data_IF_716097655176
#
_entry.id   IF_716097655176
#
_cell.length_a   1.000
_cell.length_b   1.000
_cell.length_c   1.000
_cell.angle_alpha   90.00
_cell.angle_beta   90.00
_cell.angle_gamma   90.00
#
_symmetry.space_group_name_H-M   'P 1'
#
loop_
_entity.id
_entity.type
_entity.pdbx_description
1 polymer ?
#
# COMPACT_ATOMS: atom_id res chain seq x y z
N UNK A 1 -3.81 -31.14 -0.32
CA UNK A 1 -3.86 -30.25 -1.86
C UNK A 1 -5.20 -29.95 -2.22
N UNK A 2 -6.12 -28.80 -1.85
CA UNK A 2 -7.21 -28.33 -2.07
C UNK A 2 -6.98 -26.89 -2.47
N UNK A 3 -6.81 -26.44 -4.22
CA UNK A 3 -6.84 -25.22 -4.38
C UNK A 3 -7.88 -24.86 -4.37
N UNK A 4 -8.04 -23.35 -3.91
CA UNK A 4 -9.23 -22.56 -3.06
C UNK A 4 -8.97 -21.76 -4.98
N UNK A 5 -9.95 -22.46 -5.90
CA UNK A 5 -10.24 -21.61 -7.46
C UNK A 5 -11.56 -20.80 -6.82
N UNK A 6 -11.51 -19.55 -6.61
CA UNK A 6 -12.06 -18.52 -6.02
C UNK A 6 -12.14 -17.62 -7.66
N UNK A 7 -13.24 -17.51 -8.11
CA UNK A 7 -13.91 -16.54 -9.49
C UNK A 7 -13.73 -15.32 -9.14
N UNK A 8 -12.52 -14.81 -10.04
CA UNK A 8 -13.21 -13.18 -10.08
C UNK A 8 -13.60 -12.74 -10.90
N UNK A 9 -14.71 -11.69 -10.49
CA UNK A 9 -15.36 -11.28 -11.74
C UNK A 9 -15.53 -10.03 -12.11
N UNK A 10 -14.55 -10.05 -13.75
CA UNK A 10 -14.30 -8.55 -14.54
C UNK A 10 -15.63 -8.59 -14.59
N UNK A 11 -15.64 -7.24 -13.88
CA UNK A 11 -16.79 -6.31 -14.45
C UNK A 11 -16.09 -5.36 -15.85
N UNK A 12 -16.48 -5.58 -17.06
CA UNK A 12 -16.26 -4.65 -18.31
C UNK A 12 -17.64 -4.08 -18.47
N UNK A 13 -17.80 -2.87 -18.57
CA UNK A 13 -18.36 -1.88 -19.25
C UNK A 13 -18.09 -1.81 -20.39
N UNK A 14 -18.58 -2.27 -21.37
CA UNK A 14 -18.61 -2.25 -22.92
C UNK A 14 -19.75 -1.18 -23.38
N UNK A 15 -19.83 -0.02 -23.60
CA UNK A 15 -21.12 0.41 -24.18
C UNK A 15 -20.85 -0.47 -26.22
N UNK A 16 -22.29 -1.15 -26.46
CA UNK A 16 -22.18 -1.57 -27.69
C UNK A 16 -22.18 -0.82 -28.92
N UNK A 17 -21.53 -0.49 -29.34
CA UNK A 17 -20.79 0.20 -30.93
C UNK A 17 -20.32 -1.81 -31.53
N UNK A 18 -21.86 -1.98 -32.35
CA UNK A 18 -21.88 -3.61 -32.78
C UNK A 18 -20.99 -3.43 -34.39
N UNK A 19 -20.44 -4.21 -34.46
CA UNK A 19 -19.47 -4.45 -35.66
C UNK A 19 -18.06 -4.22 -36.08
N UNK A 20 -17.45 -5.43 -36.24
CA UNK A 20 -16.18 -5.97 -36.67
C UNK A 20 -15.16 -6.03 -35.91
N UNK A 21 -15.51 -5.70 -34.61
CA UNK A 21 -13.97 -5.60 -33.53
C UNK A 21 -13.96 -7.00 -33.20
N UNK A 22 -15.02 -7.82 -32.80
CA UNK A 22 -15.40 -9.31 -31.94
C UNK A 22 -14.06 -10.27 -33.11
N UNK A 23 -14.10 -9.86 -34.30
CA UNK A 23 -13.21 -11.18 -35.17
C UNK A 23 -11.50 -10.65 -35.08
N UNK A 24 -11.49 -9.49 -34.82
CA UNK A 24 -10.05 -9.10 -34.54
C UNK A 24 -9.25 -9.31 -33.54
N UNK A 25 -10.39 -9.38 -32.40
CA UNK A 25 -9.71 -9.18 -30.59
C UNK A 25 -9.14 -10.63 -30.39
N UNK A 26 -9.52 -11.82 -30.94
CA UNK A 26 -9.06 -13.07 -30.81
C UNK A 26 -7.48 -13.47 -30.91
N UNK A 27 -7.57 -12.56 -32.09
CA UNK A 27 -5.66 -12.64 -32.97
C UNK A 27 -5.21 -11.83 -31.90
N UNK A 28 -4.99 -10.69 -30.95
CA UNK A 28 -4.23 -10.01 -30.49
C UNK A 28 -4.19 -10.08 -28.89
N UNK A 29 -4.58 -11.03 -28.11
CA UNK A 29 -4.86 -10.97 -26.69
C UNK A 29 -4.08 -12.06 -26.32
N UNK A 30 -2.48 -11.98 -26.59
CA UNK A 30 -1.68 -12.90 -25.85
C UNK A 30 -1.65 -12.95 -24.26
N UNK A 31 -2.12 -13.82 -23.54
CA UNK A 31 -1.81 -13.60 -22.29
C UNK A 31 -0.92 -14.04 -21.81
N UNK A 32 -0.29 -13.49 -20.30
CA UNK A 32 0.04 -14.34 -19.74
C UNK A 32 -0.17 -14.06 -18.14
N UNK A 33 0.63 -14.80 -17.32
CA UNK A 33 -0.19 -15.05 -15.75
C UNK A 33 0.46 -13.60 -15.25
N UNK A 34 -0.25 -13.14 -14.09
CA UNK A 34 -0.08 -12.03 -13.03
C UNK A 34 -0.62 -12.42 -11.71
N UNK A 35 0.33 -11.81 -10.82
CA UNK A 35 0.04 -11.93 -9.52
C UNK A 35 -0.55 -10.95 -9.00
N UNK A 36 -1.42 -10.89 -8.71
CA UNK A 36 -1.41 -9.66 -7.34
C UNK A 36 -2.89 -10.25 -6.25
N UNK A 37 -2.24 -9.51 -5.28
CA UNK A 37 -2.62 -9.87 -4.08
C UNK A 37 -2.07 -11.40 -3.95
N UNK A 38 -3.06 -12.57 -3.53
CA UNK A 38 -2.94 -13.85 -3.29
C UNK A 38 -3.78 -14.44 -4.47
N UNK A 39 -3.83 -13.50 -5.46
CA UNK A 39 -4.42 -14.16 -6.70
C UNK A 39 -4.02 -14.73 -7.80
N UNK A 40 -3.80 -15.47 -8.94
CA UNK A 40 -3.36 -15.22 -9.92
C UNK A 40 -4.16 -15.12 -11.17
N UNK A 41 -3.91 -14.27 -12.77
CA UNK A 41 -5.14 -14.62 -13.13
C UNK A 41 -4.59 -14.39 -14.60
N UNK A 42 -4.75 -14.67 -15.76
CA UNK A 42 -4.15 -14.14 -17.11
C UNK A 42 -4.65 -12.44 -17.54
N UNK A 43 -3.67 -12.13 -17.88
CA UNK A 43 -3.76 -11.14 -18.42
C UNK A 43 -3.30 -10.75 -19.85
N UNK A 44 -4.00 -9.87 -20.59
CA UNK A 44 -2.88 -9.49 -21.87
C UNK A 44 -1.63 -8.92 -21.50
N UNK A 45 -0.65 -9.04 -22.47
CA UNK A 45 0.66 -8.78 -22.41
C UNK A 45 0.86 -7.65 -22.78
N UNK A 46 0.38 -7.14 -23.54
CA UNK A 46 0.24 -5.31 -23.70
C UNK A 46 -0.42 -4.37 -22.72
N UNK A 47 -0.31 -4.82 -21.27
CA UNK A 47 -1.27 -4.18 -20.34
C UNK A 47 0.44 -2.73 -19.68
N UNK A 48 -0.54 -1.98 -18.98
CA UNK A 48 0.09 -1.02 -18.36
C UNK A 48 -0.12 -1.15 -17.08
N UNK A 49 0.79 -1.44 -16.14
CA UNK A 49 0.31 -1.63 -14.47
C UNK A 49 -0.17 -0.07 -14.45
N UNK A 50 -0.85 0.18 -13.38
CA UNK A 50 -1.73 1.01 -12.35
C UNK A 50 -1.49 1.39 -11.02
N UNK A 51 -1.88 2.09 -10.26
CA UNK A 51 -1.74 2.24 -8.92
C UNK A 51 -2.25 0.99 -8.46
N UNK A 52 -1.29 0.47 -7.47
CA UNK A 52 -1.69 -0.76 -6.89
C UNK A 52 -2.37 -0.11 -5.62
N UNK A 53 -3.10 -0.43 -4.86
CA UNK A 53 -3.41 -0.18 -3.15
C UNK A 53 -3.98 -1.52 -2.56
N UNK A 54 -2.91 -1.89 -1.29
CA UNK A 54 -3.26 -2.94 -1.02
C UNK A 54 -3.17 -2.65 0.41
N UNK A 55 -3.99 -3.75 1.43
CA UNK A 55 -4.53 -3.62 2.86
C UNK A 55 -3.65 -4.88 3.24
N UNK A 56 -2.55 -5.15 4.02
CA UNK A 56 -2.54 -6.38 4.13
C UNK A 56 -2.22 -6.43 5.97
N UNK A 57 -2.52 -7.24 6.19
CA UNK A 57 -2.77 -7.27 8.05
C UNK A 57 -2.97 -5.83 8.94
N UNK A 58 -3.70 -5.55 8.37
CA UNK A 58 -4.30 -3.84 8.70
C UNK A 58 -3.08 -2.73 8.39
N UNK A 59 -2.57 -2.82 7.40
CA UNK A 59 -2.02 -2.23 7.10
C UNK A 59 -1.84 -1.41 5.62
N UNK A 60 -2.12 -0.25 4.84
CA UNK A 60 -2.18 0.18 3.82
C UNK A 60 -1.04 0.45 3.63
N UNK A 61 -0.67 -0.78 2.11
CA UNK A 61 0.48 -0.62 1.18
C UNK A 61 0.23 0.17 -0.22
N UNK A 62 0.58 1.37 -0.07
CA UNK A 62 1.22 2.09 -1.84
C UNK A 62 2.50 1.97 -2.54
N UNK A 63 2.15 1.24 -3.15
CA UNK A 63 3.24 1.23 -4.36
C UNK A 63 3.79 2.08 -5.36
N UNK A 64 4.24 3.33 -5.75
CA UNK A 64 4.20 3.78 -6.94
C UNK A 64 5.65 3.25 -7.60
N UNK A 65 5.50 2.81 -8.80
CA UNK A 65 6.81 3.07 -9.82
C UNK A 65 7.91 4.35 -9.91
N UNK A 66 9.58 3.87 -9.54
CA UNK A 66 10.05 4.80 -9.81
C UNK A 66 10.06 6.02 -9.42
N UNK A 67 9.39 6.06 -8.25
CA UNK A 67 9.52 6.98 -7.17
C UNK A 67 9.91 7.11 -6.01
N UNK A 68 11.07 6.24 -6.13
CA UNK A 68 11.60 6.38 -4.39
C UNK A 68 12.49 7.84 -4.46
N UNK A 69 13.26 8.65 -5.23
CA UNK A 69 14.31 9.73 -5.05
C UNK A 69 13.23 10.46 -4.91
N UNK A 70 11.68 11.04 -5.09
CA UNK A 70 10.96 11.95 -5.25
C UNK A 70 10.43 11.41 -3.69
N UNK A 71 10.24 10.20 -3.17
CA UNK A 71 9.64 10.09 -2.01
C UNK A 71 10.48 10.70 -0.57
N UNK A 72 11.83 10.57 -1.02
CA UNK A 72 12.67 11.18 -0.06
C UNK A 72 13.11 12.57 -0.38
N UNK A 73 12.62 13.03 -1.43
CA UNK A 73 12.67 14.96 -1.44
C UNK A 73 11.62 15.40 -1.26
N UNK A 74 10.36 14.42 -0.94
CA UNK A 74 8.89 15.18 -0.18
C UNK A 74 9.23 14.84 1.20
N UNK A 75 9.99 13.67 1.99
CA UNK A 75 10.47 13.97 2.86
C UNK A 75 11.37 15.24 4.03
N UNK A 76 12.20 15.51 2.92
CA UNK A 76 13.50 16.87 2.97
C UNK A 76 12.22 17.64 3.01
N UNK A 77 11.58 17.73 2.14
CA UNK A 77 10.21 19.13 2.15
C UNK A 77 9.47 19.32 3.12
N UNK A 78 8.93 18.35 3.93
CA UNK A 78 8.12 18.22 4.37
C UNK A 78 8.91 18.50 5.71
N UNK A 79 10.33 18.16 6.14
CA UNK A 79 10.88 18.56 7.65
C UNK A 79 11.25 20.33 7.10
N UNK A 80 11.59 20.52 5.79
CA UNK A 80 12.28 21.95 5.65
C UNK A 80 10.59 22.88 5.91
N UNK A 81 9.28 22.61 5.66
CA UNK A 81 8.38 23.02 6.02
C UNK A 81 7.50 23.11 7.14
N UNK A 82 8.11 21.95 8.11
CA UNK A 82 7.99 22.05 9.46
C UNK A 82 6.47 21.76 9.63
N UNK A 83 5.77 20.68 8.15
CA UNK A 83 4.70 20.67 8.15
C UNK A 83 3.77 19.57 7.01
N UNK A 84 3.21 18.90 7.36
CA UNK A 84 2.50 18.05 5.78
C UNK A 84 1.09 18.62 5.80
N UNK A 85 0.58 19.29 5.15
CA UNK A 85 -0.37 19.59 4.96
C UNK A 85 -0.71 20.51 6.60
N UNK A 86 -1.90 19.92 7.15
CA UNK A 86 -2.24 20.93 8.68
C UNK A 86 -1.39 20.06 9.62
N UNK A 87 -0.61 18.96 9.55
CA UNK A 87 -0.10 17.93 10.42
C UNK A 87 1.34 18.72 10.72
N UNK A 88 1.76 18.74 11.57
CA UNK A 88 3.34 19.19 12.24
C UNK A 88 4.19 17.98 11.95
N UNK A 89 5.25 18.76 11.63
CA UNK A 89 6.27 17.71 11.41
C UNK A 89 6.92 17.54 12.79
N UNK A 90 7.27 15.89 12.57
CA UNK A 90 8.39 15.93 14.49
C UNK A 90 9.75 15.70 13.95
N UNK A 91 9.62 14.33 12.97
CA UNK A 91 10.86 13.72 12.50
C UNK A 91 11.08 12.93 10.98
N UNK A 92 12.50 13.04 10.67
CA UNK A 92 12.58 12.10 9.78
C UNK A 92 13.85 10.98 10.45
N UNK A 93 13.50 9.63 9.99
CA UNK A 93 14.60 8.75 10.87
C UNK A 93 15.31 8.00 9.45
N UNK A 94 16.44 7.76 9.16
CA UNK A 94 16.90 6.87 8.13
C UNK A 94 16.88 5.70 8.83
N UNK A 95 16.26 4.65 8.57
CA UNK A 95 16.28 3.37 9.08
C UNK A 95 16.86 2.44 7.94
N UNK A 96 17.09 2.52 7.31
CA UNK A 96 17.99 1.72 5.91
C UNK A 96 18.84 2.75 5.09
N UNK A 97 19.81 2.84 5.19
CA UNK A 97 20.51 4.03 4.59
C UNK A 97 19.87 3.76 3.06
N UNK A 98 19.73 4.55 1.96
CA UNK A 98 19.51 5.17 1.19
C UNK A 98 18.20 3.71 0.15
N UNK A 99 17.65 3.09 1.51
CA UNK A 99 16.35 2.38 1.06
C UNK A 99 15.08 2.18 2.35
N UNK A 100 15.20 2.49 3.35
CA UNK A 100 13.95 3.00 3.89
C UNK A 100 14.34 4.23 4.65
N UNK A 101 12.94 5.30 5.08
CA UNK A 101 12.88 6.28 6.06
C UNK A 101 11.77 6.73 6.49
N UNK A 102 11.61 6.68 7.48
CA UNK A 102 10.25 6.92 8.51
C UNK A 102 10.20 9.03 8.43
N UNK A 103 8.94 9.16 7.87
CA UNK A 103 8.66 10.25 8.21
C UNK A 103 7.23 10.18 9.24
N UNK A 104 7.73 11.45 10.85
CA UNK A 104 6.39 11.23 11.55
C UNK A 104 6.05 12.69 11.89
N UNK A 105 4.28 12.45 11.59
CA UNK A 105 3.55 13.72 11.55
C UNK A 105 2.90 13.72 12.98
N UNK A 106 2.32 15.04 13.33
CA UNK A 106 1.45 14.66 13.77
C UNK A 106 0.23 15.94 14.03
N UNK A 107 -0.90 15.40 14.10
CA UNK A 107 -2.15 15.96 14.40
C UNK A 107 -3.25 16.08 15.12
N UNK A 108 -3.30 17.02 15.80
CA UNK A 108 -4.81 17.39 16.69
C UNK A 108 -6.21 16.27 16.59
N UNK A 109 -6.53 15.42 17.26
CA UNK A 109 -7.27 14.39 17.43
C UNK A 109 -8.52 14.72 17.88
N UNK A 110 -10.07 14.45 17.05
CA UNK A 110 -11.18 14.53 18.37
C UNK A 110 -11.99 12.99 17.74
N UNK A 111 -11.86 12.43 18.89
CA UNK A 111 -13.01 11.22 18.99
C UNK A 111 -14.40 11.65 19.80
N UNK A 112 -15.37 11.48 18.49
CA UNK A 112 -16.60 11.28 19.13
C UNK A 112 -17.03 10.51 18.58
N UNK A 113 -18.17 9.92 19.96
CA UNK A 113 -19.32 9.11 19.84
C UNK A 113 -20.28 9.48 19.70
N UNK A 114 -21.68 8.76 19.23
CA UNK A 114 -22.81 9.91 19.72
C UNK A 114 -23.35 9.54 21.10
N UNK A 115 -23.00 8.32 21.72
CA UNK A 115 -23.34 8.07 23.26
C UNK A 115 -22.12 8.73 24.57
N UNK A 116 -21.04 9.45 23.68
CA UNK A 116 -19.86 9.40 24.77
C UNK A 116 -19.53 10.91 24.72
N UNK A 117 -18.87 11.61 25.94
CA UNK A 117 -18.33 13.35 25.59
C UNK A 117 -17.38 12.93 24.30
N UNK A 118 -16.63 13.84 23.60
CA UNK A 118 -16.31 14.36 22.93
C UNK A 118 -14.59 14.05 23.50
N UNK A 119 -13.74 13.27 23.17
CA UNK A 119 -12.15 12.97 23.77
C UNK A 119 -11.12 13.54 22.91
N UNK A 120 -10.39 14.85 23.22
CA UNK A 120 -9.42 15.09 22.52
C UNK A 120 -7.76 14.53 22.79
N UNK A 121 -7.11 13.91 22.09
CA UNK A 121 -5.69 13.53 21.90
C UNK A 121 -5.17 13.70 21.17
N UNK A 122 -4.02 13.19 20.79
CA UNK A 122 -3.00 13.29 19.35
C UNK A 122 -3.02 11.93 18.43
N UNK A 123 -2.90 12.50 17.35
CA UNK A 123 -2.60 11.30 16.11
C UNK A 123 -1.26 11.52 15.64
N UNK A 124 -0.15 10.24 15.98
CA UNK A 124 0.71 10.55 14.45
C UNK A 124 0.89 9.35 13.83
N UNK A 125 0.84 10.46 12.66
CA UNK A 125 1.21 9.54 11.42
C UNK A 125 2.59 9.03 11.13
N UNK A 126 2.59 7.28 10.94
CA UNK A 126 4.53 7.63 10.52
C UNK A 126 4.15 6.91 9.14
N UNK A 127 4.63 7.46 8.34
CA UNK A 127 4.76 7.25 6.96
C UNK A 127 6.12 6.55 6.70
N UNK A 128 6.08 5.19 6.50
CA UNK A 128 7.45 4.29 6.60
C UNK A 128 7.74 4.37 4.99
N UNK A 129 8.45 4.57 4.01
CA UNK A 129 9.09 4.21 3.21
C UNK A 129 9.90 3.29 2.67
N UNK A 130 9.85 2.52 1.77
CA UNK A 130 11.18 1.80 1.00
C UNK A 130 11.37 2.08 0.28
N UNK A 131 12.30 1.24 -0.23
CA UNK A 131 12.18 0.73 -1.72
C UNK A 131 13.36 -0.90 -1.64
N UNK A 132 12.85 -1.86 -2.83
CA UNK A 132 13.40 -2.99 -2.71
C UNK A 132 14.98 -2.69 -3.70
N UNK A 133 15.11 -3.39 -4.66
CA UNK A 133 16.11 -3.51 -5.79
C UNK A 133 16.03 -1.92 -6.74
N UNK A 134 14.31 -2.01 -6.90
CA UNK A 134 14.09 -1.02 -8.18
C UNK A 134 14.14 0.36 -7.78
N UNK A 135 13.42 1.44 -8.26
CA UNK A 135 13.36 2.83 -7.53
C UNK A 135 11.98 3.02 -7.36
N UNK A 136 11.15 2.24 -7.01
CA UNK A 136 9.91 2.25 -6.66
C UNK A 136 9.76 2.63 -5.35
N UNK A 137 8.47 3.10 -5.06
CA UNK A 137 8.49 3.77 -3.82
C UNK A 137 7.10 2.78 -3.06
N UNK A 138 7.54 2.37 -2.04
CA UNK A 138 6.52 1.39 -1.38
C UNK A 138 6.28 2.32 0.09
N UNK A 139 5.16 2.97 0.25
CA UNK A 139 4.85 3.60 1.55
C UNK A 139 3.46 2.71 2.37
N UNK A 140 4.18 2.83 3.60
CA UNK A 140 3.18 1.92 4.74
C UNK A 140 2.95 2.95 5.57
N UNK A 141 1.50 3.71 5.96
CA UNK A 141 0.96 4.76 6.98
C UNK A 141 0.67 3.68 8.07
N UNK A 142 1.46 3.91 9.26
CA UNK A 142 0.88 3.83 10.69
C UNK A 142 -0.22 4.81 11.17
N UNK A 143 -0.82 4.41 12.27
CA UNK A 143 -1.36 5.55 13.37
C UNK A 143 -0.97 5.20 14.38
N UNK A 144 -0.70 6.03 15.30
CA UNK A 144 0.11 5.87 16.66
C UNK A 144 -1.09 6.88 17.49
N UNK A 145 -2.29 6.45 17.95
CA UNK A 145 -3.28 7.40 18.84
C UNK A 145 -3.03 6.83 20.18
N UNK A 146 -2.58 8.44 20.81
CA UNK A 146 -2.14 8.54 22.33
C UNK A 146 -3.73 9.41 22.79
N UNK A 147 -4.86 8.81 23.49
CA UNK A 147 -5.55 8.94 24.11
C UNK A 147 -5.44 9.32 25.98
N UNK A 148 -5.95 10.78 26.41
CA UNK A 148 -5.97 10.80 27.61
C UNK A 148 -6.52 9.50 28.47
N UNK A 149 -6.30 9.92 29.40
CA UNK A 149 -6.97 8.46 30.67
C UNK A 149 -7.49 9.60 31.63
N UNK A 150 -8.95 9.35 31.46
CA UNK A 150 -9.98 9.96 32.49
C UNK A 150 -9.70 11.78 32.19
N UNK A 151 -9.58 11.95 30.59
CA UNK A 151 -9.65 13.72 30.44
C UNK A 151 -8.06 14.46 31.13
N UNK A 152 -7.95 13.71 31.12
CA UNK A 152 -6.06 14.37 31.60
C UNK A 152 -4.85 13.63 31.05
N UNK A 153 -3.97 14.33 30.51
CA UNK A 153 -2.69 13.64 29.43
C UNK A 153 -2.16 12.78 30.29
N UNK A 154 -1.81 11.42 29.93
CA UNK A 154 -0.36 10.93 30.18
C UNK A 154 0.26 11.34 31.22
N UNK A 155 0.50 10.69 32.50
CA UNK A 155 1.82 10.79 32.69
C UNK A 155 2.98 10.58 31.62
N UNK A 156 3.66 12.01 31.86
CA UNK A 156 5.75 11.42 30.73
C UNK A 156 4.95 11.18 29.40
N UNK A 157 3.90 11.81 29.02
CA UNK A 157 2.99 11.88 27.75
C UNK A 157 4.52 11.99 26.49
N UNK A 158 5.94 12.64 26.45
CA UNK A 158 6.43 12.48 25.22
C UNK A 158 6.86 11.36 25.06
N UNK A 159 7.62 10.60 26.75
CA UNK A 159 8.35 9.16 26.53
C UNK A 159 6.93 8.58 26.02
N UNK A 160 6.20 8.32 26.08
CA UNK A 160 5.12 7.86 25.88
C UNK A 160 4.70 7.53 24.33
N UNK A 161 5.14 8.75 23.19
CA UNK A 161 4.63 9.40 22.61
C UNK A 161 6.03 8.54 21.98
N UNK A 162 7.21 8.99 22.05
CA UNK A 162 8.35 8.14 21.60
C UNK A 162 8.29 6.74 21.29
N UNK A 163 8.05 5.87 22.38
CA UNK A 163 7.85 4.87 22.76
C UNK A 163 6.92 4.37 21.67
N UNK A 164 5.70 4.77 21.04
CA UNK A 164 4.78 4.03 20.58
C UNK A 164 5.02 4.25 19.23
N UNK A 165 5.66 5.40 18.59
CA UNK A 165 6.58 5.83 17.29
C UNK A 165 7.22 4.32 17.05
N UNK A 166 8.55 4.62 18.08
CA UNK A 166 9.10 3.45 17.92
C UNK A 166 8.86 2.04 17.57
N UNK A 167 7.43 1.60 18.46
CA UNK A 167 6.77 0.17 18.63
C UNK A 167 6.43 0.21 16.86
N UNK A 168 5.73 1.41 16.32
CA UNK A 168 5.09 1.04 14.95
C UNK A 168 6.05 1.19 14.34
N UNK A 169 7.26 2.32 14.13
CA UNK A 169 8.44 1.79 13.33
C UNK A 169 9.05 0.43 13.35
N UNK A 170 9.12 0.42 14.52
CA UNK A 170 9.88 -1.33 14.62
C UNK A 170 8.98 -2.37 13.92
N UNK A 171 8.11 -2.29 13.96
CA UNK A 171 6.72 -2.95 13.91
C UNK A 171 6.56 -3.10 11.93
N UNK A 172 6.52 -1.90 11.51
CA UNK A 172 6.42 -1.86 9.77
C UNK A 172 7.88 -1.96 9.25
N UNK A 173 9.20 -1.95 9.93
CA UNK A 173 10.27 -2.50 9.32
C UNK A 173 10.56 -4.16 9.56
N UNK A 174 9.53 -4.54 10.83
CA UNK A 174 9.90 -6.32 10.82
C UNK A 174 8.75 -6.92 10.11
N UNK A 175 7.45 -6.79 9.73
CA UNK A 175 6.29 -6.97 9.26
C UNK A 175 6.21 -6.67 7.48
N UNK A 176 6.56 -5.74 7.49
CA UNK A 176 6.94 -5.45 5.76
C UNK A 176 8.37 -5.70 5.17
N UNK A 177 9.13 -4.36 5.39
CA UNK A 177 10.53 -4.20 4.87
C UNK A 177 11.34 -5.73 4.98
N UNK A 178 11.62 -6.28 6.29
CA UNK A 178 12.17 -7.56 6.00
C UNK A 178 11.70 -8.97 5.74
N UNK A 179 10.53 -8.54 5.32
CA UNK A 179 9.34 -10.05 4.74
C UNK A 179 9.34 -9.64 2.91
N UNK A 180 9.82 -8.75 2.76
CA UNK A 180 9.01 -8.55 1.40
C UNK A 180 10.75 -8.71 0.53
N UNK A 181 10.26 -9.40 -0.39
CA UNK A 181 11.44 -9.56 -1.51
C UNK A 181 10.82 -8.94 -2.82
N UNK A 182 12.29 -9.00 -3.30
CA UNK A 182 11.88 -8.44 -4.98
C UNK A 182 11.08 -9.18 -6.04
N UNK A 183 10.77 -9.30 -6.52
CA UNK A 183 9.67 -9.56 -7.88
C UNK A 183 9.79 -9.06 -8.80
N UNK A 184 10.15 -9.77 -10.53
CA UNK A 184 9.45 -9.59 -11.81
C UNK A 184 7.36 -9.38 -11.73
N UNK A 185 7.55 -8.74 -12.65
CA UNK A 185 6.02 -8.79 -12.89
C UNK A 185 5.58 -10.50 -13.08
N UNK A 186 6.94 -10.97 -13.67
CA UNK A 186 6.39 -12.10 -14.78
C UNK A 186 6.66 -13.13 -13.87
N UNK A 187 7.30 -12.83 -12.85
CA UNK A 187 7.60 -13.92 -11.99
C UNK A 187 6.10 -14.37 -10.33
N UNK A 188 5.87 -15.41 -10.70
CA UNK A 188 4.30 -16.04 -10.40
C UNK A 188 5.54 -16.92 -9.08
N UNK A 189 4.86 -16.22 -7.86
CA UNK A 189 5.06 -17.29 -6.60
C UNK A 189 5.03 -18.38 -6.28
N UNK A 190 5.39 -19.15 -6.03
CA UNK A 190 5.06 -21.21 -5.95
C UNK A 190 4.68 -21.08 -4.49
N UNK A 191 5.01 -20.17 -3.63
CA UNK A 191 4.46 -20.26 -1.99
C UNK A 191 3.39 -19.42 -2.27
N UNK A 192 2.61 -19.52 -0.61
CA UNK A 192 1.97 -19.14 -0.49
C UNK A 192 1.87 -17.09 0.22
N UNK A 193 1.47 -16.42 -0.05
CA UNK A 193 1.45 -15.21 -0.31
C UNK A 193 0.93 -13.96 -0.59
N UNK A 194 1.58 -12.65 -0.82
CA UNK A 194 1.00 -11.90 -1.29
C UNK A 194 1.64 -10.61 -2.02
N UNK A 195 1.31 -11.11 -3.91
CA UNK A 195 2.08 -9.73 -4.55
C UNK A 195 1.48 -8.34 -4.52
N UNK A 196 2.73 -8.10 -4.23
CA UNK A 196 2.80 -6.56 -4.35
C UNK A 196 3.05 -6.27 -6.30
N UNK A 197 3.00 -5.02 -6.21
CA UNK A 197 3.71 -4.80 -7.95
C UNK A 197 5.23 -4.88 -7.80
N UNK A 198 5.84 -5.62 -8.73
CA UNK A 198 6.92 -6.02 -7.91
C UNK A 198 7.72 -6.40 -7.00
N UNK A 199 7.06 -6.89 -5.84
CA UNK A 199 7.11 -7.45 -4.36
C UNK A 199 6.81 -8.69 -4.30
N UNK A 200 6.89 -8.99 -2.91
CA UNK A 200 5.97 -10.39 -2.80
C UNK A 200 6.68 -10.70 -1.00
N UNK A 201 5.36 -10.73 -0.40
CA UNK A 201 5.25 -11.06 1.07
C UNK A 201 4.90 -12.41 1.24
N UNK A 202 5.94 -13.55 1.37
CA UNK A 202 5.76 -14.85 2.06
C UNK A 202 4.88 -14.67 3.42
N UNK A 203 3.78 -15.22 3.34
CA UNK A 203 2.84 -15.58 4.24
C UNK A 203 2.08 -16.91 4.29
N UNK A 204 1.40 -17.42 5.74
CA UNK A 204 0.49 -19.23 5.37
C UNK A 204 -0.89 -18.84 4.96
N UNK A 205 -1.02 -17.65 4.43
CA UNK A 205 -2.51 -17.16 4.00
C UNK A 205 -3.40 -16.78 5.20
N UNK A 206 -3.08 -16.50 5.96
CA UNK A 206 -3.96 -16.31 7.12
C UNK A 206 -4.24 -15.10 7.73
N UNK A 207 -2.87 -14.20 6.92
CA UNK A 207 -3.33 -13.11 7.56
C UNK A 207 -4.22 -12.16 6.51
N UNK A 208 -5.09 -10.88 7.05
CA UNK A 208 -6.38 -10.20 6.23
C UNK A 208 -5.74 -9.89 5.15
N UNK A 209 -6.83 -9.70 4.13
CA UNK A 209 -5.44 -9.11 2.69
C UNK A 209 -6.84 -8.55 2.50
N UNK A 210 -6.80 -7.30 1.85
CA UNK A 210 -7.76 -6.49 0.67
C UNK A 210 -6.50 -5.70 -0.20
N UNK A 211 -7.08 -5.54 -1.86
CA UNK A 211 -6.57 -5.17 -3.14
C UNK A 211 -6.94 -4.80 -3.74
N UNK A 212 -6.62 -3.57 -4.65
CA UNK A 212 -7.12 -2.47 -5.60
C UNK A 212 -6.40 -2.63 -6.84
N UNK A 213 -5.98 -3.48 -7.65
CA UNK A 213 -5.15 -3.20 -8.92
C UNK A 213 -5.92 -2.53 -10.29
N UNK A 214 -5.29 -1.43 -10.62
CA UNK A 214 -5.79 -1.03 -11.99
C UNK A 214 -5.31 -1.50 -13.04
N UNK A 215 -5.52 -1.77 -13.95
CA UNK A 215 -4.50 -2.68 -15.41
C UNK A 215 -5.34 -1.24 -16.61
N UNK A 216 -4.39 -0.71 -17.49
CA UNK A 216 -4.55 -0.11 -18.51
C UNK A 216 -4.27 -1.17 -19.78
N UNK A 217 -4.56 -1.26 -20.68
CA UNK A 217 -4.50 -1.92 -21.86
C UNK A 217 -3.65 -1.12 -23.26
N UNK A 218 -2.39 -1.14 -23.32
CA UNK A 218 -1.80 -0.07 -24.18
C UNK A 218 -2.69 0.61 -24.93
N UNK A 219 -2.96 -0.60 -26.15
CA UNK A 219 -3.35 0.05 -27.26
C UNK A 219 -4.79 0.19 -27.67
N UNK A 220 -5.72 -0.16 -26.18
CA UNK A 220 -6.81 0.62 -25.89
C UNK A 220 -7.21 1.83 -24.92
N UNK A 221 -7.55 3.27 -25.85
CA UNK A 221 -7.27 3.78 -24.69
C UNK A 221 -8.29 4.44 -23.03
N UNK A 222 -9.45 3.35 -23.70
CA UNK A 222 -10.48 3.02 -22.85
C UNK A 222 -11.08 1.81 -22.41
N UNK A 223 -10.13 1.16 -22.26
CA UNK A 223 -10.07 0.20 -21.48
C UNK A 223 -9.04 -0.14 -20.42
N UNK A 224 -10.02 -0.17 -19.52
CA UNK A 224 -9.67 -0.23 -18.23
C UNK A 224 -10.13 -1.45 -17.43
N UNK A 225 -9.21 -2.30 -16.57
CA UNK A 225 -9.67 -3.37 -15.97
C UNK A 225 -9.26 -2.92 -14.22
N UNK A 226 -10.62 -3.51 -13.50
CA UNK A 226 -9.85 -3.50 -12.01
C UNK A 226 -9.98 -4.68 -11.49
N UNK A 227 -9.06 -5.29 -10.70
CA UNK A 227 -9.25 -6.29 -10.24
C UNK A 227 -9.14 -5.76 -8.34
N UNK A 228 -10.31 -6.21 -7.89
CA UNK A 228 -10.83 -6.33 -6.30
C UNK A 228 -10.79 -7.56 -5.68
N UNK A 229 -10.05 -7.76 -4.60
CA UNK A 229 -9.99 -8.75 -3.70
C UNK A 229 -9.64 -8.24 -2.42
N UNK A 230 -10.96 -9.46 -1.76
CA UNK A 230 -10.57 -9.08 0.03
C UNK A 230 -11.69 -9.77 0.56
#
# INVERSE_FOLDING_TARGET
LSSCSQHAQIHSTVENTESNYAQNAATYWTEQPFCSGRYQINLPVNRKGGTSWIKYNGWQVTVRPDYWNKSVELASKIQKLGHNGSDIFIENRTIVPNKAIATVTQAPAVWSNPTLPEVKGMLYYVDYRFKLSKNDAYTVRAFVRIMPVNGKEPPNLKQLEKSKVDEAIGYLQNDFFNKIRDRSESDIPQQQGVCLTEGFIADKGSEPFWGRVGIKIKDYKDVYAELMTG
#
